data_IF_933543892273
#
_entry.id   IF_933543892273
#
_cell.length_a   1.000
_cell.length_b   1.000
_cell.length_c   1.000
_cell.angle_alpha   90.00
_cell.angle_beta   90.00
_cell.angle_gamma   90.00
#
_symmetry.space_group_name_H-M   'P 1'
#
loop_
_entity.id
_entity.type
_entity.pdbx_description
1 polymer ?
#
# COMPACT_ATOMS: atom_id res chain seq x y z
N UNK A 1 -68.79 -1.52 0.86
CA UNK A 1 -68.16 -1.11 2.28
C UNK A 1 -66.66 -1.77 2.48
N UNK A 2 -65.97 -1.17 2.11
CA UNK A 2 -64.40 -1.89 2.13
C UNK A 2 -63.42 -1.01 3.36
N UNK A 3 -62.84 -1.65 4.10
CA UNK A 3 -61.17 -0.76 4.80
C UNK A 3 -60.57 -0.79 4.47
N UNK A 4 -60.09 0.10 4.13
CA UNK A 4 -58.43 0.74 3.50
C UNK A 4 -57.79 0.13 4.80
N UNK A 5 -56.67 -0.73 4.37
CA UNK A 5 -55.39 -1.14 5.27
C UNK A 5 -54.09 -0.15 4.77
N UNK A 6 -53.67 0.73 6.27
CA UNK A 6 -52.51 1.50 5.77
C UNK A 6 -51.22 0.89 5.75
N UNK A 7 -50.71 1.52 4.43
CA UNK A 7 -48.71 1.17 4.41
C UNK A 7 -48.25 0.83 5.41
N UNK A 8 -47.50 -0.08 5.38
CA UNK A 8 -46.07 0.07 6.91
C UNK A 8 -45.23 -0.21 5.83
N UNK A 9 -44.51 1.02 5.78
CA UNK A 9 -42.87 0.54 4.81
C UNK A 9 -41.73 0.29 5.91
N UNK A 10 -41.27 -0.48 5.33
CA UNK A 10 -40.64 -1.23 6.34
C UNK A 10 -38.69 -0.86 5.51
N UNK A 11 -38.79 0.20 5.67
CA UNK A 11 -37.35 0.85 6.49
C UNK A 11 -36.23 0.53 6.81
N UNK A 12 -35.20 0.33 6.15
CA UNK A 12 -33.44 0.21 7.13
C UNK A 12 -33.85 -0.92 8.31
N UNK A 13 -32.92 -2.06 7.30
CA UNK A 13 -31.83 -2.73 8.39
C UNK A 13 -30.93 -3.42 7.56
N UNK A 14 -30.34 -2.99 6.65
CA UNK A 14 -29.24 -3.65 6.19
C UNK A 14 -27.92 -2.77 5.51
N UNK A 15 -27.45 -1.54 7.12
CA UNK A 15 -26.26 -1.04 6.24
C UNK A 15 -24.93 -1.72 7.55
N UNK A 16 -25.32 -1.97 8.68
CA UNK A 16 -24.33 -1.99 9.32
C UNK A 16 -22.92 -2.81 9.51
N UNK A 17 -23.35 -3.87 8.96
CA UNK A 17 -22.64 -5.31 8.55
C UNK A 17 -21.68 -5.12 7.50
N UNK A 18 -21.63 -4.23 6.07
CA UNK A 18 -21.18 -3.72 5.24
C UNK A 18 -20.07 -3.18 5.77
N UNK A 19 -19.76 -1.78 6.16
CA UNK A 19 -18.97 -1.00 6.30
C UNK A 19 -18.57 -1.38 7.59
N UNK A 20 -18.23 -2.38 8.47
CA UNK A 20 -17.35 -2.96 9.40
C UNK A 20 -16.62 -4.19 8.65
N UNK A 21 -16.82 -4.61 7.39
CA UNK A 21 -15.64 -5.48 6.71
C UNK A 21 -14.62 -4.45 5.59
N UNK A 22 -15.44 -3.75 5.13
CA UNK A 22 -14.37 -2.69 4.22
C UNK A 22 -13.53 -2.26 5.54
N UNK A 23 -14.01 -2.02 6.66
CA UNK A 23 -12.72 -0.94 7.55
C UNK A 23 -11.53 -2.19 7.65
N UNK A 24 -12.43 -3.00 8.40
CA UNK A 24 -10.75 -4.52 8.60
C UNK A 24 -10.13 -4.61 7.70
N UNK A 25 -11.15 -4.70 6.02
CA UNK A 25 -10.09 -5.13 4.33
C UNK A 25 -9.18 -3.95 4.54
N UNK A 26 -9.74 -2.60 4.53
CA UNK A 26 -9.05 -1.76 4.43
C UNK A 26 -7.98 -1.29 5.22
N UNK A 27 -7.95 -1.92 6.71
CA UNK A 27 -6.73 -1.77 7.85
C UNK A 27 -6.01 -2.96 7.73
N UNK A 28 -6.13 -4.02 7.31
CA UNK A 28 -4.98 -5.25 6.55
C UNK A 28 -4.94 -4.90 5.62
N UNK A 29 -5.04 -4.35 4.58
CA UNK A 29 -4.51 -3.48 3.42
C UNK A 29 -3.39 -2.01 3.46
N UNK A 30 -3.64 -1.64 4.88
CA UNK A 30 -2.76 -0.45 5.33
C UNK A 30 -1.25 -0.97 5.13
N UNK A 31 -0.48 -0.27 3.74
CA UNK A 31 0.86 -0.68 4.21
C UNK A 31 1.40 -0.69 5.68
N UNK A 32 2.14 -1.66 6.03
CA UNK A 32 3.43 -1.60 7.38
C UNK A 32 3.73 -0.47 7.70
N UNK A 33 4.07 0.60 6.46
CA UNK A 33 4.75 2.03 6.64
C UNK A 33 3.93 2.85 5.94
N UNK A 34 3.24 3.88 5.92
CA UNK A 34 2.95 5.01 5.01
C UNK A 34 4.24 4.93 4.36
N UNK A 35 3.67 5.85 3.12
CA UNK A 35 4.18 6.49 1.97
C UNK A 35 5.38 7.40 2.48
N UNK A 36 5.03 8.61 3.08
CA UNK A 36 5.84 9.52 3.99
C UNK A 36 7.06 8.37 4.86
N UNK A 37 6.70 7.76 5.39
CA UNK A 37 7.62 6.72 6.15
C UNK A 37 8.69 6.29 5.50
N UNK A 38 7.90 5.38 4.69
CA UNK A 38 8.83 4.93 3.77
C UNK A 38 9.89 6.08 2.91
N UNK A 39 9.43 7.64 2.40
CA UNK A 39 10.25 7.81 1.52
C UNK A 39 11.16 8.15 3.35
N UNK A 40 10.69 8.51 3.88
CA UNK A 40 11.88 9.25 5.09
C UNK A 40 12.63 7.97 5.32
N UNK A 41 12.56 7.05 5.55
CA UNK A 41 13.19 5.68 5.43
C UNK A 41 14.50 5.86 4.28
N UNK A 42 14.07 5.75 3.18
CA UNK A 42 14.32 5.90 1.90
C UNK A 42 15.74 6.68 2.17
N UNK A 43 15.42 8.20 2.35
CA UNK A 43 16.09 9.25 2.19
C UNK A 43 17.54 9.14 3.94
N UNK A 44 17.08 8.41 4.55
CA UNK A 44 17.97 8.31 5.70
C UNK A 44 19.12 7.08 5.39
N UNK A 45 18.65 6.38 4.26
CA UNK A 45 19.74 4.95 3.74
C UNK A 45 20.75 5.86 2.48
N UNK A 46 20.05 6.50 1.38
CA UNK A 46 19.77 6.78 0.27
C UNK A 46 20.73 8.27 0.06
N UNK A 47 20.61 8.97 1.40
CA UNK A 47 20.98 10.61 1.81
C UNK A 47 20.34 11.56 -0.27
N UNK A 48 20.38 10.72 -0.83
CA UNK A 48 19.69 11.93 -2.25
C UNK A 48 18.30 10.67 -2.96
N UNK A 49 17.26 11.66 -3.52
CA UNK A 49 16.69 10.56 -4.52
C UNK A 49 17.32 10.04 -5.80
N UNK A 50 16.85 9.41 -6.09
CA UNK A 50 17.80 8.27 -7.71
C UNK A 50 18.24 7.30 -6.91
N UNK A 51 19.24 7.33 -5.77
CA UNK A 51 20.04 6.43 -5.46
C UNK A 51 19.82 4.83 -4.89
N UNK A 52 20.28 4.02 -5.71
CA UNK A 52 19.63 2.41 -5.18
C UNK A 52 19.89 2.26 -3.69
N UNK A 53 18.68 1.98 -3.07
CA UNK A 53 18.62 1.18 -1.24
C UNK A 53 18.38 -0.10 -1.12
N UNK A 54 19.05 -1.01 -0.83
CA UNK A 54 18.74 -2.47 -0.87
C UNK A 54 17.54 -2.67 0.17
N UNK A 55 16.89 -3.35 -0.70
CA UNK A 55 15.07 -3.85 -0.33
C UNK A 55 15.72 -4.20 1.42
N UNK A 56 16.32 -4.99 1.99
CA UNK A 56 16.87 -5.43 3.22
C UNK A 56 17.45 -4.21 4.34
N UNK A 57 17.57 -2.81 3.45
CA UNK A 57 17.80 -1.99 4.49
C UNK A 57 16.99 -1.65 5.39
N UNK A 58 15.56 -1.65 4.76
CA UNK A 58 14.48 -0.93 5.72
C UNK A 58 14.44 -1.84 6.97
N UNK A 59 14.87 -2.75 7.35
CA UNK A 59 14.72 -3.13 8.55
C UNK A 59 13.51 -4.15 8.68
N UNK A 60 13.11 -4.57 7.69
CA UNK A 60 11.43 -5.07 7.87
C UNK A 60 12.11 -6.64 7.68
N UNK A 61 10.88 -7.93 8.20
CA UNK A 61 11.25 -9.02 7.69
C UNK A 61 11.06 -9.58 6.17
N UNK A 62 11.74 -10.38 5.54
CA UNK A 62 11.42 -10.68 4.10
C UNK A 62 10.06 -10.80 3.70
N UNK A 63 9.07 -10.96 3.95
CA UNK A 63 7.57 -10.99 3.83
C UNK A 63 6.89 -9.68 3.95
N UNK A 64 7.37 -9.04 5.14
CA UNK A 64 6.69 -7.80 5.22
C UNK A 64 7.09 -6.71 3.96
N UNK A 65 8.67 -6.65 3.65
CA UNK A 65 9.12 -6.28 2.75
C UNK A 65 8.07 -6.29 1.50
N UNK A 66 8.20 -7.70 0.87
CA UNK A 66 7.87 -8.39 -0.29
C UNK A 66 6.28 -8.04 -0.05
N UNK A 67 5.33 -7.64 1.18
CA UNK A 67 3.55 -6.88 0.71
C UNK A 67 4.01 -5.64 0.92
N UNK A 68 5.16 -4.69 1.50
CA UNK A 68 4.91 -3.22 1.32
C UNK A 68 5.70 -2.78 -0.08
N UNK A 69 6.20 -3.55 -0.91
CA UNK A 69 6.52 -2.74 -2.04
C UNK A 69 6.12 -3.41 -3.46
N UNK A 70 5.17 -4.74 -2.48
CA UNK A 70 4.10 -4.67 -3.68
C UNK A 70 2.61 -4.23 -3.48
N UNK A 71 2.92 -3.63 -2.91
CA UNK A 71 1.31 -2.95 -2.20
C UNK A 71 1.95 -1.59 -3.32
N UNK A 72 2.75 -1.24 -3.04
CA UNK A 72 2.91 0.63 -3.87
C UNK A 72 3.50 0.09 -5.09
N UNK A 73 4.12 -0.96 -5.77
CA UNK A 73 4.23 -1.33 -7.45
C UNK A 73 2.75 -1.17 -8.33
N UNK A 74 1.95 -2.12 -7.02
CA UNK A 74 0.42 -1.72 -7.34
C UNK A 74 -0.15 -0.85 -8.02
N UNK A 75 0.03 0.13 -7.15
CA UNK A 75 -0.62 1.48 -7.19
C UNK A 75 0.24 2.37 -8.14
N UNK A 76 -0.25 2.47 -9.50
CA UNK A 76 0.32 3.08 -10.67
C UNK A 76 0.50 4.75 -10.16
N UNK A 77 -0.06 5.32 -9.19
CA UNK A 77 -0.14 6.93 -8.76
C UNK A 77 1.20 7.04 -8.28
N UNK A 78 1.49 5.49 -7.61
CA UNK A 78 3.00 5.74 -6.21
C UNK A 78 4.06 4.79 -7.66
N UNK A 79 3.88 3.93 -7.97
CA UNK A 79 4.46 3.39 -8.49
C UNK A 79 5.63 3.80 -9.48
N UNK A 80 5.00 5.08 -10.19
CA UNK A 80 6.05 5.42 -11.38
C UNK A 80 6.94 6.23 -10.79
N UNK A 81 7.11 5.83 -9.65
CA UNK A 81 8.31 6.85 -8.95
C UNK A 81 9.53 5.60 -8.10
N UNK A 82 8.64 4.58 -8.35
CA UNK A 82 9.77 3.63 -8.31
C UNK A 82 10.56 2.75 -8.97
N UNK A 83 11.72 2.78 -8.93
CA UNK A 83 12.92 2.07 -9.84
C UNK A 83 13.40 0.88 -9.04
N UNK A 84 12.99 -0.28 -9.42
CA UNK A 84 13.23 -2.13 -8.96
C UNK A 84 14.50 -1.97 -10.07
N UNK A 85 15.55 -2.47 -8.94
CA UNK A 85 16.62 -3.39 -9.78
C UNK A 85 16.98 -4.62 -9.35
N UNK A 86 17.40 -5.69 -9.62
CA UNK A 86 18.34 -6.57 -9.67
C UNK A 86 20.05 -6.73 -9.43
N UNK A 87 20.61 -7.00 -8.24
CA UNK A 87 21.81 -7.13 -8.15
C UNK A 87 22.40 -7.73 -7.10
N UNK A 88 23.84 -7.52 -6.71
CA UNK A 88 23.68 -8.28 -5.58
C UNK A 88 22.96 -8.28 -4.22
N UNK A 89 23.27 -9.28 -3.29
CA UNK A 89 22.33 -9.23 -1.78
C UNK A 89 21.01 -9.77 -1.89
N UNK A 90 20.24 -9.43 -0.80
CA UNK A 90 18.91 -10.40 -0.95
C UNK A 90 17.75 -10.08 -1.59
N UNK A 91 17.44 -11.25 -2.52
CA UNK A 91 16.45 -10.98 -3.75
C UNK A 91 14.90 -11.13 -2.26
N UNK A 92 13.81 -10.32 -2.75
CA UNK A 92 12.44 -9.91 -2.62
C UNK A 92 11.58 -10.68 -3.65
N UNK A 93 10.56 -10.86 -3.52
CA UNK A 93 9.79 -10.76 -4.54
C UNK A 93 8.31 -9.73 -4.25
N UNK A 94 8.64 -8.62 -5.55
CA UNK A 94 7.45 -7.44 -5.77
C UNK A 94 6.83 -7.82 -7.00
N UNK A 95 5.32 -7.77 -6.18
CA UNK A 95 4.80 -7.97 -7.44
C UNK A 95 4.89 -9.55 -8.19
N UNK A 96 5.50 -10.13 -7.93
CA UNK A 96 6.13 -11.75 -8.82
C UNK A 96 7.12 -11.44 -9.48
N UNK A 97 7.68 -10.29 -9.84
CA UNK A 97 9.33 -10.16 -10.52
C UNK A 97 10.42 -9.76 -9.06
N UNK A 98 11.31 -10.29 -9.56
CA UNK A 98 12.71 -10.41 -8.43
C UNK A 98 13.24 -9.04 -8.38
N UNK A 99 13.29 -8.48 -7.02
CA UNK A 99 13.95 -7.34 -6.90
C UNK A 99 15.07 -7.38 -5.60
N UNK A 100 16.60 -6.55 -5.74
CA UNK A 100 17.31 -6.65 -4.47
C UNK A 100 17.34 -5.02 -3.98
N UNK A 101 17.52 -3.89 -5.09
CA UNK A 101 16.97 -2.38 -4.62
C UNK A 101 16.07 -1.69 -5.02
N UNK A 102 15.87 -0.32 -4.49
CA UNK A 102 14.80 0.48 -5.14
C UNK A 102 15.50 1.46 -4.96
N UNK A 103 15.33 2.54 -6.29
CA UNK A 103 15.78 4.09 -6.02
C UNK A 103 13.63 4.86 -6.17
N UNK A 104 14.17 5.46 -5.57
CA UNK A 104 12.68 6.14 -5.69
C UNK A 104 13.27 8.07 -5.82
N UNK A 105 12.39 8.26 -7.01
CA UNK A 105 12.72 9.39 -8.15
C UNK A 105 11.99 10.92 -7.39
N UNK A 106 12.38 12.01 -7.19
CA UNK A 106 12.31 13.45 -6.07
C UNK A 106 10.96 13.67 -6.54
N UNK A 107 10.57 13.62 -7.11
CA UNK A 107 8.73 13.72 -8.08
C UNK A 107 7.83 13.01 -6.82
N UNK A 108 8.13 12.03 -6.21
CA UNK A 108 7.11 11.24 -5.45
C UNK A 108 7.17 12.60 -4.30
N UNK A 109 7.65 13.49 -3.92
CA UNK A 109 7.23 14.78 -3.50
C UNK A 109 6.06 15.68 -3.45
N UNK A 110 5.65 14.80 -4.97
CA UNK A 110 4.59 16.36 -5.10
C UNK A 110 3.25 15.43 -4.82
N UNK A 111 3.23 14.06 -4.57
CA UNK A 111 2.35 13.62 -3.24
C UNK A 111 2.46 12.81 -2.08
N UNK A 112 3.19 14.00 -1.42
CA UNK A 112 3.34 13.89 -0.17
C UNK A 112 3.06 14.88 1.26
#
# INVERSE_FOLDING_TARGET
MLPIRPFFQTLHEVDSAKEKSMSAEAARRAPLMSLGELVRAYRLHAGEFGRPVALSAFALSPAETERLFSAYEEDYHISRFFRFTEGSGRKFSINGFSATHVSIDAQIQTIL
#
